data_IF_249152675116
#
_entry.id   IF_249152675116
#
_cell.length_a   1.000
_cell.length_b   1.000
_cell.length_c   1.000
_cell.angle_alpha   90.00
_cell.angle_beta   90.00
_cell.angle_gamma   90.00
#
_symmetry.space_group_name_H-M   'P 1'
#
loop_
_entity.id
_entity.type
_entity.pdbx_description
1 polymer ?
#
# COMPACT_ATOMS: atom_id res chain seq x y z
N UNK A 1 -25.64 -18.40 14.75
CA UNK A 1 -25.94 -17.14 13.52
C UNK A 1 -25.91 -17.53 12.10
N UNK A 2 -26.63 -17.04 11.53
CA UNK A 2 -27.05 -17.57 10.08
C UNK A 2 -26.70 -16.29 9.08
N UNK A 3 -26.31 -16.36 8.40
CA UNK A 3 -26.10 -15.06 7.24
C UNK A 3 -26.13 -16.06 5.82
N UNK A 4 -27.45 -15.26 5.44
CA UNK A 4 -28.00 -15.58 4.01
C UNK A 4 -27.16 -14.57 3.15
N UNK A 5 -26.64 -15.31 2.22
CA UNK A 5 -26.15 -14.44 0.94
C UNK A 5 -27.06 -14.81 -0.64
N UNK A 6 -28.16 -14.11 -1.16
CA UNK A 6 -29.00 -14.29 -1.81
C UNK A 6 -28.19 -13.71 -3.41
N UNK A 7 -27.05 -14.32 -3.69
CA UNK A 7 -26.27 -13.95 -4.93
C UNK A 7 -26.01 -15.02 -5.34
N UNK A 8 -26.07 -15.60 -6.65
CA UNK A 8 -25.66 -16.66 -7.58
C UNK A 8 -23.87 -16.90 -7.51
N UNK A 9 -23.58 -15.84 -8.47
CA UNK A 9 -21.90 -15.91 -8.31
C UNK A 9 -21.30 -16.23 -6.86
N UNK A 10 -21.81 -15.61 -5.65
CA UNK A 10 -21.18 -15.87 -4.66
C UNK A 10 -21.64 -17.39 -4.24
N UNK A 11 -22.31 -18.09 -4.06
CA UNK A 11 -23.13 -19.10 -3.68
C UNK A 11 -21.92 -20.37 -4.79
N UNK A 12 -21.88 -19.89 -6.34
CA UNK A 12 -20.58 -20.75 -7.03
C UNK A 12 -19.38 -20.80 -6.46
N UNK A 13 -19.00 -19.27 -5.46
CA UNK A 13 -17.44 -19.66 -5.50
C UNK A 13 -17.59 -20.57 -4.37
N UNK A 14 -18.13 -19.86 -3.05
CA UNK A 14 -18.28 -20.56 -1.99
C UNK A 14 -18.23 -22.34 -2.57
N UNK A 15 -19.23 -22.56 -3.39
CA UNK A 15 -19.00 -24.11 -3.31
C UNK A 15 -18.09 -24.91 -4.24
N UNK A 16 -17.26 -23.58 -5.33
CA UNK A 16 -16.03 -24.48 -5.91
C UNK A 16 -15.00 -24.26 -4.65
N UNK A 17 -14.48 -22.96 -3.97
CA UNK A 17 -13.80 -23.12 -2.77
C UNK A 17 -13.96 -23.96 -1.69
N UNK A 18 -15.30 -24.77 -1.49
CA UNK A 18 -15.57 -26.02 -0.73
C UNK A 18 -14.79 -26.89 -1.17
N UNK A 19 -15.70 -27.52 -1.71
CA UNK A 19 -15.10 -28.61 -3.03
C UNK A 19 -13.21 -28.36 -3.09
N UNK A 20 -12.33 -27.28 -3.90
CA UNK A 20 -11.35 -27.65 -3.49
C UNK A 20 -10.33 -27.60 -2.28
N UNK A 21 -11.16 -26.93 -1.14
CA UNK A 21 -10.75 -27.01 -0.09
C UNK A 21 -10.84 -28.27 0.90
N UNK A 22 -12.28 -28.77 0.79
CA UNK A 22 -12.74 -29.52 2.20
C UNK A 22 -13.12 -28.95 2.96
N UNK A 23 -13.41 -27.26 3.07
CA UNK A 23 -13.89 -26.56 3.96
C UNK A 23 -15.22 -26.22 3.83
N UNK A 24 -15.98 -26.47 4.94
CA UNK A 24 -17.29 -25.49 5.26
C UNK A 24 -17.67 -24.31 4.82
N UNK A 25 -18.15 -23.79 4.57
CA UNK A 25 -18.91 -22.55 3.91
C UNK A 25 -18.62 -21.34 4.81
N UNK A 26 -19.14 -22.10 6.13
CA UNK A 26 -18.67 -20.68 7.43
C UNK A 26 -17.36 -20.13 7.41
N UNK A 27 -16.52 -21.41 7.42
CA UNK A 27 -14.85 -21.11 7.64
C UNK A 27 -14.60 -20.58 6.48
N UNK A 28 -14.93 -20.83 5.24
CA UNK A 28 -14.45 -19.89 4.25
C UNK A 28 -14.77 -18.44 4.41
N UNK A 29 -15.86 -18.34 4.43
CA UNK A 29 -16.46 -16.49 4.52
C UNK A 29 -15.71 -16.28 5.48
N UNK A 30 -15.71 -16.84 6.76
CA UNK A 30 -14.81 -16.06 8.34
C UNK A 30 -13.70 -15.94 7.35
N UNK A 31 -12.87 -16.76 6.96
CA UNK A 31 -11.46 -16.66 6.36
C UNK A 31 -11.29 -15.82 5.80
N UNK A 32 -12.20 -15.19 4.69
CA UNK A 32 -12.16 -14.00 3.62
C UNK A 32 -12.44 -12.90 4.25
N UNK A 33 -13.49 -12.64 4.91
CA UNK A 33 -13.06 -11.81 5.81
C UNK A 33 -12.52 -11.27 6.94
N UNK A 34 -11.55 -12.01 7.64
CA UNK A 34 -10.37 -12.20 8.25
C UNK A 34 -9.21 -11.68 7.34
N UNK A 35 -9.25 -12.13 6.60
CA UNK A 35 -7.69 -11.85 5.33
C UNK A 35 -7.95 -10.31 4.81
N UNK A 36 -8.92 -10.02 4.47
CA UNK A 36 -9.51 -8.79 3.76
C UNK A 36 -8.96 -7.39 5.02
N UNK A 37 -9.60 -7.85 6.62
CA UNK A 37 -9.05 -6.92 7.25
C UNK A 37 -7.96 -6.85 7.54
N UNK A 38 -7.30 -7.99 7.90
CA UNK A 38 -5.59 -8.15 7.72
C UNK A 38 -5.28 -7.15 6.45
N UNK A 39 -5.37 -7.77 5.42
CA UNK A 39 -4.71 -6.84 4.33
C UNK A 39 -5.32 -5.18 4.44
N UNK A 40 -6.52 -4.61 5.10
CA UNK A 40 -6.58 -3.23 5.37
C UNK A 40 -6.22 -2.94 6.45
N UNK A 41 -5.97 -3.50 7.66
CA UNK A 41 -4.97 -3.01 8.65
C UNK A 41 -3.44 -3.41 8.46
N UNK A 42 -3.36 -4.17 7.53
CA UNK A 42 -1.26 -3.81 7.09
C UNK A 42 -1.04 -2.70 6.40
N UNK A 43 -2.17 -2.63 5.08
CA UNK A 43 -1.92 -1.49 4.39
C UNK A 43 -2.00 0.22 4.87
N UNK A 44 -2.49 -0.14 6.18
CA UNK A 44 -2.75 1.24 6.91
C UNK A 44 -1.47 1.77 8.12
N UNK A 45 -0.77 0.12 8.47
CA UNK A 45 0.15 0.15 9.26
C UNK A 45 1.64 0.51 8.35
N UNK A 46 1.36 0.26 6.98
CA UNK A 46 2.74 0.43 5.90
C UNK A 46 2.66 1.46 5.72
N UNK A 47 1.55 2.23 5.37
CA UNK A 47 1.16 3.81 4.81
C UNK A 47 1.78 4.77 6.73
N UNK A 48 1.62 4.34 7.33
CA UNK A 48 1.89 4.99 8.71
C UNK A 48 3.66 5.17 8.71
N UNK A 49 3.98 3.78 8.33
CA UNK A 49 5.37 3.91 8.59
C UNK A 49 6.31 4.67 7.94
N UNK A 50 5.97 4.82 6.58
CA UNK A 50 6.43 5.37 5.33
C UNK A 50 5.82 7.12 5.75
N UNK A 51 5.41 7.50 5.89
CA UNK A 51 5.09 8.40 6.39
C UNK A 51 5.81 9.06 7.63
N UNK A 52 6.06 8.19 8.74
CA UNK A 52 7.06 8.48 9.76
C UNK A 52 8.41 8.42 9.38
N UNK A 53 8.80 7.78 8.32
CA UNK A 53 10.28 7.52 7.45
C UNK A 53 10.50 8.92 6.95
N UNK A 54 9.44 9.28 6.23
CA UNK A 54 9.48 10.37 5.18
C UNK A 54 10.18 11.46 6.50
N UNK A 55 8.96 11.54 6.90
CA UNK A 55 9.15 12.70 8.27
C UNK A 55 10.44 12.79 9.07
N UNK A 56 11.12 11.69 9.28
CA UNK A 56 12.27 11.60 9.79
C UNK A 56 13.42 12.05 8.65
N UNK A 57 13.31 11.65 7.71
CA UNK A 57 13.97 12.09 6.29
C UNK A 57 13.96 13.57 6.64
N UNK A 58 13.00 13.92 6.36
CA UNK A 58 13.38 15.41 5.98
C UNK A 58 13.70 16.25 7.08
N UNK A 59 13.46 15.97 8.40
CA UNK A 59 13.44 16.25 9.70
C UNK A 59 15.16 16.12 9.68
N UNK A 60 16.02 15.55 9.05
CA UNK A 60 17.27 15.43 9.16
C UNK A 60 17.71 15.90 8.08
N UNK A 61 17.48 15.75 7.05
CA UNK A 61 17.71 16.22 5.90
C UNK A 61 17.86 17.80 5.77
N UNK A 62 16.79 18.85 6.43
CA UNK A 62 17.10 20.00 6.53
C UNK A 62 17.68 20.60 7.80
N UNK A 63 18.53 19.95 8.48
CA UNK A 63 19.12 19.76 9.45
C UNK A 63 20.68 19.76 9.20
N UNK A 64 20.38 19.30 7.70
CA UNK A 64 21.78 19.89 7.20
C UNK A 64 22.31 21.20 6.85
N UNK A 65 23.57 21.42 7.15
CA UNK A 65 24.15 22.96 6.57
C UNK A 65 24.17 22.92 4.94
N UNK A 66 23.60 23.93 4.59
CA UNK A 66 23.28 24.30 3.01
C UNK A 66 25.04 24.54 2.72
N UNK A 67 25.43 23.19 2.04
CA UNK A 67 26.46 22.61 1.36
C UNK A 67 27.00 23.87 -0.01
N UNK A 68 25.69 23.86 -0.78
CA UNK A 68 25.96 25.06 -2.11
C UNK A 68 24.89 25.45 -2.13
N UNK A 69 24.98 26.97 -1.96
CA UNK A 69 23.79 28.26 -1.88
C UNK A 69 23.80 28.57 -3.30
N UNK A 70 24.00 28.38 -4.39
CA UNK A 70 23.81 28.47 -5.17
C UNK A 70 22.21 28.16 -6.30
N UNK A 71 21.69 28.46 -6.85
CA UNK A 71 20.38 28.51 -7.32
C UNK A 71 20.23 26.97 -8.05
N UNK A 72 19.91 26.58 -8.28
CA UNK A 72 19.59 25.12 -9.21
C UNK A 72 20.17 25.80 -10.67
N UNK A 73 19.85 26.25 -11.27
CA UNK A 73 20.30 26.74 -12.95
C UNK A 73 20.96 27.10 -12.78
N UNK A 74 22.26 27.69 -11.60
CA UNK A 74 23.58 27.79 -11.81
C UNK A 74 24.45 26.52 -11.04
N UNK A 75 23.71 25.29 -10.89
CA UNK A 75 24.04 24.05 -10.34
C UNK A 75 24.40 22.85 -11.65
N UNK A 76 23.08 23.13 -12.51
CA UNK A 76 22.95 22.27 -13.76
C UNK A 76 23.88 23.03 -14.73
N UNK A 77 24.21 21.79 -15.10
CA UNK A 77 25.53 22.62 -16.46
C UNK A 77 24.96 22.39 -17.82
N UNK A 78 23.92 22.20 -17.74
CA UNK A 78 22.70 22.23 -18.68
C UNK A 78 22.19 23.56 -19.15
N UNK A 79 22.02 23.73 -20.40
CA UNK A 79 21.67 25.39 -21.13
C UNK A 79 19.73 25.08 -20.93
N UNK A 80 19.25 26.06 -21.54
CA UNK A 80 18.24 26.11 -22.11
C UNK A 80 17.05 25.04 -22.48
N UNK A 81 18.36 24.22 -23.63
CA UNK A 81 17.73 23.21 -24.38
C UNK A 81 17.77 21.89 -23.52
N UNK A 82 18.75 21.46 -22.30
CA UNK A 82 19.24 20.46 -21.48
C UNK A 82 20.39 20.03 -22.05
N UNK A 83 21.31 21.15 -23.06
CA UNK A 83 22.92 20.50 -23.43
C UNK A 83 23.87 20.68 -22.15
N UNK A 84 24.93 19.91 -22.54
CA UNK A 84 25.78 20.16 -21.20
C UNK A 84 26.42 21.20 -21.64
N UNK A 85 26.93 22.22 -20.81
CA UNK A 85 27.85 23.48 -21.63
C UNK A 85 29.55 23.31 -20.67
#
# INVERSE_FOLDING_TARGET
MTIRIDHEEIEALIADLAARTGRDRDALILDALRRERERLEGDRARAAEGLAADAELRARWHARPLADPRPVDAILAYDENGLPV
#
